data_IF_730619439563
#
_entry.id   IF_730619439563
#
_cell.length_a   1.000
_cell.length_b   1.000
_cell.length_c   1.000
_cell.angle_alpha   90.00
_cell.angle_beta   90.00
_cell.angle_gamma   90.00
#
_symmetry.space_group_name_H-M   'P 1'
#
loop_
_entity.id
_entity.type
_entity.pdbx_description
1 polymer ?
#
# COMPACT_ATOMS: atom_id res chain seq x y z
N UNK A 1 29.09 26.16 -12.70
CA UNK A 1 28.06 27.43 -12.99
C UNK A 1 26.64 26.42 -13.23
N UNK A 2 25.66 26.34 -12.43
CA UNK A 2 24.43 25.88 -12.68
C UNK A 2 24.05 27.46 -13.50
N UNK A 3 23.48 26.62 -15.07
CA UNK A 3 22.29 27.35 -15.71
C UNK A 3 20.86 28.03 -14.78
N UNK A 4 20.98 29.29 -15.18
CA UNK A 4 19.03 29.37 -14.60
C UNK A 4 18.53 28.68 -14.77
N UNK A 5 17.42 28.14 -13.96
CA UNK A 5 16.33 27.32 -14.41
C UNK A 5 15.50 27.69 -15.62
N UNK A 6 15.07 27.32 -16.75
CA UNK A 6 14.28 27.37 -17.37
C UNK A 6 12.93 27.46 -16.65
N UNK A 7 12.18 28.79 -17.23
CA UNK A 7 10.73 28.56 -16.95
C UNK A 7 9.73 27.84 -17.63
N UNK A 8 9.16 26.59 -16.83
CA UNK A 8 8.15 26.02 -17.63
C UNK A 8 6.91 26.55 -17.93
N UNK A 9 6.22 26.68 -18.93
CA UNK A 9 4.53 26.93 -18.86
C UNK A 9 3.75 25.41 -18.62
N UNK A 10 2.73 25.91 -17.80
CA UNK A 10 1.76 24.35 -17.86
C UNK A 10 0.28 24.89 -17.98
N UNK A 11 -0.72 24.32 -18.74
CA UNK A 11 -1.68 24.89 -18.66
C UNK A 11 -2.16 23.68 -17.47
N UNK A 12 -3.24 24.43 -16.22
CA UNK A 12 -3.80 23.79 -15.62
C UNK A 12 -5.39 24.61 -15.40
N UNK A 13 -6.29 23.48 -15.54
CA UNK A 13 -7.41 23.73 -14.85
C UNK A 13 -7.52 24.26 -13.94
N UNK A 14 -9.44 24.94 -13.52
CA UNK A 14 -9.66 25.71 -12.34
C UNK A 14 -9.61 25.26 -11.21
N UNK A 15 -10.45 23.88 -11.50
CA UNK A 15 -10.38 22.80 -10.38
C UNK A 15 -9.30 22.44 -9.81
N UNK A 16 -8.18 22.17 -10.74
CA UNK A 16 -7.18 22.07 -9.90
C UNK A 16 -6.38 23.07 -9.44
N UNK A 17 -6.50 24.58 -9.87
CA UNK A 17 -5.98 25.64 -9.13
C UNK A 17 -6.63 25.74 -8.08
N UNK A 18 -8.20 25.35 -7.81
CA UNK A 18 -8.81 25.27 -6.35
C UNK A 18 -8.23 24.63 -5.71
N UNK A 19 -7.60 22.77 -6.16
CA UNK A 19 -7.27 22.11 -5.06
C UNK A 19 -5.76 22.88 -4.96
N UNK A 20 -4.89 23.48 -5.73
CA UNK A 20 -3.68 23.61 -5.07
C UNK A 20 -3.81 24.69 -4.02
N UNK A 21 -5.03 26.02 -3.98
CA UNK A 21 -4.95 26.49 -3.22
C UNK A 21 -5.36 26.29 -2.15
N UNK A 22 -6.26 25.17 -1.80
CA UNK A 22 -6.71 24.41 -0.96
C UNK A 22 -5.62 23.53 0.06
N UNK A 23 -4.29 23.46 -0.41
CA UNK A 23 -3.27 23.17 0.42
C UNK A 23 -2.05 24.19 0.65
N UNK A 24 -2.39 25.39 0.07
CA UNK A 24 -1.61 26.36 0.66
C UNK A 24 -1.92 25.92 2.04
N UNK A 25 -0.97 26.71 2.90
CA UNK A 25 -0.77 26.50 4.54
C UNK A 25 -0.52 25.52 5.17
N UNK A 26 -0.38 24.40 4.29
CA UNK A 26 -0.82 22.93 4.71
C UNK A 26 1.07 22.62 4.41
N UNK A 27 1.71 21.81 5.64
CA UNK A 27 3.38 21.17 5.10
C UNK A 27 3.76 22.62 5.18
N UNK A 28 3.83 24.16 5.30
CA UNK A 28 4.75 25.17 5.28
C UNK A 28 4.79 25.47 3.73
N UNK A 29 3.87 25.48 3.13
CA UNK A 29 3.57 25.90 1.55
C UNK A 29 2.94 27.23 1.71
N UNK A 30 3.75 28.30 1.37
CA UNK A 30 3.36 30.06 1.07
C UNK A 30 2.40 29.97 0.07
N UNK A 31 2.73 29.89 -0.92
CA UNK A 31 1.81 30.12 -2.07
C UNK A 31 1.99 28.81 -3.14
N UNK A 32 1.21 28.97 -4.22
CA UNK A 32 0.86 28.23 -5.71
C UNK A 32 1.63 27.23 -5.86
N UNK A 33 3.03 28.04 -6.07
CA UNK A 33 4.27 27.80 -6.78
C UNK A 33 5.53 26.61 -5.75
N UNK A 34 5.18 26.84 -4.51
CA UNK A 34 5.69 25.85 -3.09
C UNK A 34 4.98 24.64 -3.27
N UNK A 35 3.94 24.83 -2.98
CA UNK A 35 2.68 23.46 -3.69
C UNK A 35 3.22 22.51 -4.73
N UNK A 36 3.39 23.35 -5.56
CA UNK A 36 3.56 22.65 -7.19
C UNK A 36 4.90 22.05 -7.02
N UNK A 37 6.13 23.10 -6.27
CA UNK A 37 7.77 22.73 -6.03
C UNK A 37 7.71 21.07 -5.15
N UNK A 38 6.62 20.71 -3.92
CA UNK A 38 6.93 20.10 -3.26
C UNK A 38 6.22 18.84 -3.78
N UNK A 39 5.23 18.89 -4.83
CA UNK A 39 4.27 17.80 -5.67
C UNK A 39 5.30 17.29 -6.87
N UNK A 40 5.70 18.17 -7.38
CA UNK A 40 7.24 17.62 -8.06
C UNK A 40 8.31 16.89 -7.96
N UNK A 41 8.85 17.50 -6.09
CA UNK A 41 9.67 16.83 -5.51
C UNK A 41 9.19 15.25 -5.54
N UNK A 42 7.95 15.26 -4.49
CA UNK A 42 7.44 14.23 -3.99
C UNK A 42 7.15 12.87 -5.29
N UNK A 43 6.72 13.41 -6.84
CA UNK A 43 6.69 12.59 -7.59
C UNK A 43 7.85 12.14 -8.32
N UNK A 44 9.07 13.03 -8.29
CA UNK A 44 10.28 12.36 -8.87
C UNK A 44 11.40 11.99 -7.58
N UNK A 45 11.17 12.32 -6.14
CA UNK A 45 11.89 11.14 -5.37
C UNK A 45 10.93 10.19 -5.15
N UNK A 46 9.75 10.15 -4.86
CA UNK A 46 9.45 8.73 -4.18
C UNK A 46 9.12 7.80 -5.38
N UNK A 47 9.40 7.93 -6.08
CA UNK A 47 9.35 6.78 -7.78
C UNK A 47 10.31 5.35 -7.57
N UNK A 48 10.08 4.04 -7.37
CA UNK A 48 10.18 3.50 -7.06
C UNK A 48 11.79 3.54 -8.62
N UNK A 49 12.84 2.67 -7.72
CA UNK A 49 13.92 3.12 -8.71
C UNK A 49 13.91 2.40 -10.20
N UNK A 50 13.24 0.60 -9.67
CA UNK A 50 12.73 0.02 -11.25
C UNK A 50 11.76 0.35 -11.41
N UNK A 51 11.73 0.05 -13.02
CA UNK A 51 10.42 0.30 -13.81
C UNK A 51 9.48 -0.88 -13.48
N UNK A 52 9.36 -2.12 -12.81
CA UNK A 52 8.55 -3.03 -12.17
C UNK A 52 8.44 -3.16 -10.71
N UNK A 53 8.26 -2.06 -10.19
CA UNK A 53 8.13 -1.97 -8.94
C UNK A 53 6.82 -0.87 -9.04
N UNK A 54 6.14 -1.20 -8.21
CA UNK A 54 4.93 0.00 -7.81
C UNK A 54 4.95 0.79 -6.50
N UNK A 55 4.20 1.42 -6.20
CA UNK A 55 4.17 2.55 -5.06
C UNK A 55 2.97 2.50 -4.47
N UNK A 56 2.45 1.78 -3.52
CA UNK A 56 1.39 1.90 -2.70
C UNK A 56 1.15 3.00 -1.82
N UNK A 57 0.08 3.99 -2.17
CA UNK A 57 0.18 5.39 -0.90
C UNK A 57 -1.09 5.07 0.10
N UNK A 58 -0.85 5.10 1.01
CA UNK A 58 -2.17 4.62 1.97
C UNK A 58 -2.23 5.90 2.83
N UNK A 59 -3.17 5.86 3.18
CA UNK A 59 -3.82 7.29 4.56
C UNK A 59 -3.59 6.44 5.79
N UNK A 60 -2.96 7.14 6.32
CA UNK A 60 -2.73 6.25 7.95
C UNK A 60 -3.58 7.61 8.88
N UNK A 61 -4.55 6.81 10.03
CA UNK A 61 -5.60 7.33 10.53
C UNK A 61 -4.59 7.96 11.62
N UNK A 62 -5.32 9.24 12.78
CA UNK A 62 -4.22 9.73 13.80
C UNK A 62 -3.56 8.27 15.09
N UNK A 63 -4.71 7.37 15.26
CA UNK A 63 -4.44 6.78 16.38
C UNK A 63 -2.84 6.14 15.62
N UNK A 64 -3.16 5.22 14.51
CA UNK A 64 -1.59 4.52 14.03
C UNK A 64 -0.65 5.13 13.65
N UNK A 65 -0.72 6.60 13.66
CA UNK A 65 0.14 7.58 13.28
C UNK A 65 0.68 7.95 14.62
N UNK A 66 -0.05 7.78 15.75
CA UNK A 66 1.21 8.04 17.03
C UNK A 66 1.45 6.76 17.51
N UNK A 67 1.00 5.43 17.31
CA UNK A 67 1.75 4.68 17.05
C UNK A 67 2.87 4.29 16.31
N UNK A 68 2.63 4.56 15.31
CA UNK A 68 4.22 4.31 14.55
C UNK A 68 5.17 5.49 15.07
N UNK A 69 4.86 6.76 15.33
CA UNK A 69 5.61 7.26 16.04
C UNK A 69 6.38 7.29 17.18
N UNK A 70 5.46 6.25 18.13
CA UNK A 70 6.37 5.39 19.38
C UNK A 70 7.44 4.36 18.83
N UNK A 71 6.91 3.76 17.85
CA UNK A 71 7.16 2.79 17.58
C UNK A 71 8.91 3.17 16.60
N UNK A 72 9.13 4.15 16.32
CA UNK A 72 10.33 4.60 15.37
C UNK A 72 10.99 5.41 16.69
N UNK A 73 10.40 6.48 17.86
CA UNK A 73 11.00 6.75 18.42
C UNK A 73 11.94 5.81 20.25
N UNK A 74 11.17 4.60 19.94
CA UNK A 74 11.63 3.12 20.58
C UNK A 74 12.22 1.95 20.24
N UNK A 75 12.21 2.07 19.14
CA UNK A 75 13.03 0.74 17.98
C UNK A 75 13.34 1.02 16.59
N UNK A 76 13.56 2.20 16.86
CA UNK A 76 13.53 3.20 15.34
C UNK A 76 12.96 2.52 13.94
N UNK A 77 11.83 2.33 14.32
CA UNK A 77 11.19 1.42 13.15
C UNK A 77 10.00 2.33 12.37
N UNK A 78 10.55 2.89 10.92
CA UNK A 78 9.71 3.96 10.06
C UNK A 78 8.45 3.23 10.01
N UNK A 79 7.52 4.73 9.43
CA UNK A 79 6.36 3.52 9.22
C UNK A 79 6.00 3.18 7.34
N UNK A 80 7.07 3.03 6.88
CA UNK A 80 7.33 2.42 5.75
C UNK A 80 7.92 1.27 5.98
N UNK A 81 8.59 0.91 6.85
CA UNK A 81 9.18 -0.66 7.17
C UNK A 81 8.24 -1.15 7.76
N UNK A 82 7.36 -0.68 9.01
CA UNK A 82 6.25 -1.06 9.22
C UNK A 82 5.20 -1.89 8.45
N UNK A 83 4.87 -0.58 7.72
CA UNK A 83 4.02 -0.77 6.21
C UNK A 83 4.24 -2.33 5.63
N UNK A 84 5.62 -1.92 5.13
CA UNK A 84 6.41 -3.24 4.53
C UNK A 84 6.40 -4.84 4.82
N UNK A 85 6.56 -4.37 6.16
CA UNK A 85 6.83 -5.64 7.33
C UNK A 85 5.16 -6.43 7.41
N UNK A 86 4.31 -5.38 8.02
CA UNK A 86 2.64 -5.99 8.10
C UNK A 86 2.09 -6.12 6.70
N UNK A 87 2.54 -6.04 5.28
CA UNK A 87 1.94 -6.57 4.03
C UNK A 87 2.63 -7.67 3.99
N UNK A 88 3.65 -7.99 4.02
CA UNK A 88 4.43 -9.38 4.13
C UNK A 88 3.76 -10.19 5.35
N UNK A 89 3.71 -9.83 6.39
CA UNK A 89 2.78 -10.57 7.02
C UNK A 89 1.27 -11.30 6.46
N UNK A 90 0.76 -10.28 6.45
CA UNK A 90 -0.63 -10.31 5.64
C UNK A 90 -0.74 -11.47 4.57
N UNK A 91 0.51 -10.53 3.56
CA UNK A 91 0.42 -12.00 2.30
C UNK A 91 0.59 -13.33 3.08
N UNK A 92 1.63 -13.14 3.57
CA UNK A 92 1.77 -15.19 4.77
C UNK A 92 0.48 -15.43 4.80
N UNK A 93 -0.30 -14.80 5.67
CA UNK A 93 -1.06 -15.16 6.57
C UNK A 93 -2.74 -15.58 5.17
N UNK A 94 -2.02 -15.04 4.32
CA UNK A 94 -3.52 -14.90 3.34
C UNK A 94 -2.90 -16.69 2.47
N UNK A 95 -2.08 -16.85 2.19
CA UNK A 95 -1.05 -17.99 1.61
C UNK A 95 -1.33 -19.37 2.36
N UNK A 96 -1.31 -19.18 3.58
CA UNK A 96 -1.31 -20.52 4.66
C UNK A 96 -2.91 -20.22 4.61
N UNK A 97 -3.93 -19.69 4.89
CA UNK A 97 -5.38 -19.72 4.62
C UNK A 97 -5.75 -20.58 3.29
N UNK A 98 -5.30 -20.29 2.33
CA UNK A 98 -5.74 -20.83 1.36
C UNK A 98 -5.38 -22.46 0.96
N UNK A 99 -3.90 -22.62 1.44
CA UNK A 99 -3.58 -23.76 1.73
C UNK A 99 -4.40 -24.57 2.72
N UNK A 100 -4.38 -24.37 3.52
CA UNK A 100 -6.02 -25.00 5.02
C UNK A 100 -7.07 -25.23 4.61
N UNK A 101 -7.48 -24.51 3.92
CA UNK A 101 -8.58 -24.11 2.62
C UNK A 101 -8.86 -25.58 1.64
N UNK A 102 -8.19 -25.49 1.00
CA UNK A 102 -7.39 -26.71 -0.21
C UNK A 102 -7.56 -27.99 0.34
N UNK A 103 -6.57 -28.09 1.86
CA UNK A 103 -6.13 -29.31 2.64
C UNK A 103 -8.02 -29.64 2.88
N UNK A 104 -8.77 -28.79 3.75
CA UNK A 104 -10.11 -28.83 4.74
C UNK A 104 -10.60 -29.80 3.43
N UNK A 105 -10.68 -28.80 2.00
CA UNK A 105 -11.78 -29.52 1.01
C UNK A 105 -11.22 -31.30 0.38
N UNK A 106 -9.56 -31.36 -0.01
CA UNK A 106 -9.36 -32.61 -0.24
C UNK A 106 -9.59 -33.64 0.74
N UNK A 107 -9.55 -33.57 1.88
CA UNK A 107 -10.47 -34.16 3.02
C UNK A 107 -11.66 -34.68 2.64
N UNK A 108 -12.47 -33.72 2.90
CA UNK A 108 -13.86 -33.64 2.70
C UNK A 108 -14.56 -34.49 1.15
N UNK A 109 -13.36 -34.43 0.04
CA UNK A 109 -13.78 -35.12 -0.95
C UNK A 109 -13.45 -36.67 -0.52
N UNK A 110 -12.17 -36.99 -0.09
CA UNK A 110 -11.75 -37.97 0.44
C UNK A 110 -13.09 -39.09 1.06
N UNK A 111 -13.48 -38.21 2.37
CA UNK A 111 -14.32 -38.62 3.32
C UNK A 111 -15.67 -39.30 2.81
N UNK A 112 -16.34 -38.26 1.34
CA UNK A 112 -17.16 -38.00 0.56
C UNK A 112 -17.22 -40.04 -0.29
N UNK A 113 -15.51 -39.75 -0.71
CA UNK A 113 -15.20 -40.78 -1.54
C UNK A 113 -15.36 -42.44 -0.49
N UNK A 114 -14.88 -42.40 0.53
CA UNK A 114 -15.30 -43.05 1.37
C UNK A 114 -16.81 -43.68 1.44
N UNK A 115 -17.21 -42.51 1.64
CA UNK A 115 -18.93 -42.87 1.83
C UNK A 115 -19.13 -43.76 1.13
N UNK A 116 -19.10 -43.04 -0.04
CA UNK A 116 -20.20 -43.63 -1.64
C UNK A 116 -19.49 -44.87 -2.01
N UNK A 117 -17.80 -45.17 -1.80
CA UNK A 117 -17.55 -46.66 -1.50
C UNK A 117 -18.14 -47.56 -0.82
N UNK A 118 -18.08 -47.85 0.64
CA UNK A 118 -18.53 -48.34 1.72
C UNK A 118 -19.97 -48.28 0.92
N UNK A 119 -20.72 -47.63 0.32
CA UNK A 119 -22.39 -48.14 -0.23
C UNK A 119 -22.43 -49.16 -0.96
N UNK A 120 -21.26 -48.96 -1.99
CA UNK A 120 -21.93 -49.91 -3.13
C UNK A 120 -21.33 -51.73 -2.80
N UNK A 121 -20.70 -51.61 -1.66
CA UNK A 121 -20.37 -52.83 -1.36
C UNK A 121 -21.34 -53.27 -0.31
N UNK A 122 -22.43 -52.60 0.15
CA UNK A 122 -24.06 -52.86 0.72
C UNK A 122 -25.28 -52.97 -0.33
N UNK A 123 -24.52 -53.33 -1.74
CA UNK A 123 -26.38 -53.08 -2.47
C UNK A 123 -25.85 -54.95 -3.15
N UNK A 124 -25.50 -56.08 -2.88
CA UNK A 124 -26.05 -57.06 -3.14
C UNK A 124 -27.10 -57.85 -3.43
#
# INVERSE_FOLDING_TARGET
MSAPSSLVSLRITDEELALLDARIGIEGARNRSDVIRMAIRDYLHEQPLLQDLDQVKVTIGRKMKLWLAQLYETQGITAQIAAQQGLQSFVREMIEEDVRLSEALAKSIDDSRNQTMANKDFKQ
#
